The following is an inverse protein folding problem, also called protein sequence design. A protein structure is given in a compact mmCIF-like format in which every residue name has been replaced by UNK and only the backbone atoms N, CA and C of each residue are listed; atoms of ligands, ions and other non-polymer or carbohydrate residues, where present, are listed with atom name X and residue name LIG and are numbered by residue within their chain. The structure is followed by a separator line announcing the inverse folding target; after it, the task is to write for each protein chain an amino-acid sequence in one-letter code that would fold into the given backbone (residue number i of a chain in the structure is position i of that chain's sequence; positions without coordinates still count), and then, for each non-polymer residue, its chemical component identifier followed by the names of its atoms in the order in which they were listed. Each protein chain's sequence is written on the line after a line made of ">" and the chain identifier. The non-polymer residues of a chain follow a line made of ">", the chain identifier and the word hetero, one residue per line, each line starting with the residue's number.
data_IF_758512076235
#
_entry.id   IF_758512076235
#
_cell.length_a   1.000
_cell.length_b   1.000
_cell.length_c   1.000
_cell.angle_alpha   90.00
_cell.angle_beta   90.00
_cell.angle_gamma   90.00
#
_symmetry.space_group_name_H-M   'P 1'
#
loop_
_entity.id
_entity.type
_entity.pdbx_description
1 polymer ?
#
# COMPACT_ATOMS: atom_id res chain seq x y z
N UNK A 1 -8.62 -19.30 15.79
CA UNK A 1 -8.35 -17.86 15.52
C UNK A 1 -7.82 -17.73 14.22
N UNK A 2 -8.11 -18.39 13.21
CA UNK A 2 -8.40 -18.06 12.11
C UNK A 2 -8.85 -17.01 11.18
N UNK A 3 -8.43 -15.65 11.14
CA UNK A 3 -8.60 -14.52 9.99
C UNK A 3 -8.10 -13.29 9.67
N UNK A 4 -7.99 -13.49 8.94
CA UNK A 4 -7.35 -11.82 7.60
C UNK A 4 -5.80 -12.01 7.79
N UNK A 5 -5.59 -12.25 6.37
CA UNK A 5 -4.98 -11.48 5.42
C UNK A 5 -4.72 -11.92 4.36
N UNK A 6 -6.21 -12.61 3.30
CA UNK A 6 -5.56 -13.47 2.45
C UNK A 6 -6.81 -12.62 1.37
N UNK A 7 -6.46 -11.02 1.08
CA UNK A 7 -7.37 -10.36 0.22
C UNK A 7 -6.41 -9.35 -0.01
N UNK A 8 -5.80 -9.22 -1.52
CA UNK A 8 -5.07 -8.07 -2.24
C UNK A 8 -4.02 -8.69 -2.62
N UNK A 9 -4.70 -9.13 -4.36
CA UNK A 9 -4.01 -9.28 -5.13
C UNK A 9 -4.80 -9.58 -6.17
N UNK A 10 -6.40 -9.75 -6.34
CA UNK A 10 -6.85 -9.93 -7.44
C UNK A 10 -7.27 -8.73 -8.04
N UNK A 11 -6.65 -8.10 -9.35
CA UNK A 11 -6.93 -6.71 -9.49
C UNK A 11 -6.04 -6.69 -10.96
N UNK A 12 -5.96 -7.18 -11.82
CA UNK A 12 -5.50 -6.79 -13.56
C UNK A 12 -5.95 -7.58 -14.46
N UNK A 13 -6.91 -7.70 -14.94
CA UNK A 13 -7.72 -8.58 -15.58
C UNK A 13 -7.89 -7.75 -16.77
N UNK A 14 -7.47 -7.84 -17.95
CA UNK A 14 -8.58 -7.30 -19.10
C UNK A 14 -8.73 -5.48 -19.25
N UNK A 15 -7.84 -4.89 -19.91
CA UNK A 15 -8.28 -3.77 -20.18
C UNK A 15 -7.83 -3.74 -21.89
N UNK A 16 -7.58 -4.61 -22.30
CA UNK A 16 -7.77 -4.10 -24.05
C UNK A 16 -9.19 -4.17 -24.73
N UNK A 17 -9.86 -3.89 -25.21
CA UNK A 17 -11.37 -3.46 -26.00
C UNK A 17 -12.19 -2.85 -25.48
N UNK A 18 -12.13 -1.76 -25.47
CA UNK A 18 -13.06 -0.60 -24.84
C UNK A 18 -13.01 0.48 -26.20
N UNK A 19 -13.06 0.34 -27.38
CA UNK A 19 -12.61 1.82 -28.24
C UNK A 19 -13.99 1.69 -29.73
N UNK A 20 -14.60 0.44 -29.50
CA UNK A 20 -15.73 0.01 -30.59
C UNK A 20 -16.94 0.79 -30.56
N UNK A 21 -17.45 1.53 -29.60
CA UNK A 21 -18.77 2.09 -29.12
C UNK A 21 -18.98 3.45 -29.60
N UNK A 22 -18.25 4.50 -29.85
CA UNK A 22 -18.07 5.69 -29.95
C UNK A 22 -18.59 6.55 -31.07
N UNK A 23 -19.26 5.73 -32.26
CA UNK A 23 -19.73 6.35 -33.35
C UNK A 23 -20.70 6.56 -33.46
N UNK A 24 -22.24 6.26 -32.96
CA UNK A 24 -23.14 6.20 -33.37
C UNK A 24 -24.67 8.18 -32.27
N UNK A 25 -23.35 7.91 -30.97
CA UNK A 25 -24.57 9.12 -30.54
C UNK A 25 -23.84 10.62 -30.56
N UNK A 26 -24.35 10.54 -31.83
CA UNK A 26 -23.75 12.21 -32.39
C UNK A 26 -24.98 13.12 -33.32
N UNK A 27 -26.47 12.49 -33.42
CA UNK A 27 -27.52 12.62 -33.60
C UNK A 27 -28.48 13.36 -32.84
N UNK A 28 -28.70 12.59 -31.57
CA UNK A 28 -29.65 13.02 -30.56
C UNK A 28 -29.28 13.54 -29.00
N UNK A 29 -28.89 14.90 -28.96
CA UNK A 29 -28.18 15.47 -27.87
C UNK A 29 -28.63 16.82 -28.01
N UNK A 30 -29.37 17.47 -28.63
CA UNK A 30 -29.34 18.98 -28.93
C UNK A 30 -30.60 19.47 -28.65
N UNK A 31 -31.24 19.03 -27.07
CA UNK A 31 -32.71 19.72 -26.45
C UNK A 31 -32.46 19.63 -25.32
N UNK A 32 -31.64 18.58 -24.57
CA UNK A 32 -31.48 18.90 -23.09
C UNK A 32 -30.28 20.11 -22.53
N UNK A 33 -29.76 21.41 -23.21
CA UNK A 33 -28.68 22.23 -23.20
C UNK A 33 -29.25 23.05 -21.90
N UNK A 34 -30.14 23.18 -21.32
CA UNK A 34 -30.62 24.56 -20.46
C UNK A 34 -30.91 24.16 -18.85
N UNK A 35 -30.62 22.82 -18.59
CA UNK A 35 -30.65 22.22 -16.96
C UNK A 35 -29.77 21.76 -15.72
N UNK A 36 -28.85 21.43 -16.51
CA UNK A 36 -27.74 21.04 -15.87
C UNK A 36 -26.49 21.85 -15.14
N UNK A 37 -26.96 22.77 -14.74
CA UNK A 37 -25.55 23.82 -14.08
C UNK A 37 -25.68 23.86 -12.56
N UNK A 38 -26.73 23.69 -11.61
CA UNK A 38 -26.96 23.84 -10.53
C UNK A 38 -26.77 22.41 -9.32
N UNK A 39 -25.70 21.43 -10.31
CA UNK A 39 -26.44 20.04 -9.27
C UNK A 39 -24.57 18.91 -8.94
N UNK A 40 -23.73 19.87 -9.00
CA UNK A 40 -22.15 19.14 -9.05
C UNK A 40 -21.36 19.27 -7.67
N UNK A 41 -21.75 20.85 -7.17
CA UNK A 41 -21.30 21.41 -6.57
C UNK A 41 -21.31 20.87 -4.74
N UNK A 42 -22.10 20.14 -4.14
CA UNK A 42 -22.43 19.77 -3.04
C UNK A 42 -22.26 18.18 -3.20
N UNK A 43 -20.99 17.62 -3.10
CA UNK A 43 -20.17 16.52 -2.49
C UNK A 43 -18.78 16.76 -1.97
N UNK A 44 -18.35 18.16 -2.06
CA UNK A 44 -17.24 17.63 -1.17
C UNK A 44 -17.44 17.61 0.31
N UNK A 45 -16.36 16.48 0.68
CA UNK A 45 -16.15 16.17 2.01
C UNK A 45 -15.00 17.15 2.22
N UNK A 46 -15.63 18.38 3.13
CA UNK A 46 -14.73 18.96 4.24
C UNK A 46 -14.10 18.21 4.73
N UNK A 47 -12.79 17.54 4.45
CA UNK A 47 -11.85 17.43 5.10
C UNK A 47 -11.15 18.23 6.15
N UNK A 48 -11.61 18.00 7.29
CA UNK A 48 -11.23 18.84 8.19
C UNK A 48 -9.84 19.47 8.08
N UNK A 49 -9.71 20.62 7.86
CA UNK A 49 -8.30 21.09 7.53
C UNK A 49 -8.22 21.50 8.86
N UNK A 50 -7.42 20.77 9.89
CA UNK A 50 -6.90 21.18 10.80
C UNK A 50 -6.00 22.05 11.21
N UNK A 51 -6.70 23.37 11.63
CA UNK A 51 -6.06 24.67 11.68
C UNK A 51 -4.41 24.30 11.79
N UNK A 52 -3.59 25.09 11.26
CA UNK A 52 -2.16 24.79 11.65
C UNK A 52 -1.45 25.37 12.91
N UNK A 53 -2.35 25.91 13.57
CA UNK A 53 -1.76 26.55 14.95
C UNK A 53 -2.21 26.06 16.00
N UNK A 54 -2.73 24.96 16.62
CA UNK A 54 -3.07 24.30 17.72
C UNK A 54 -3.01 22.94 17.99
N UNK A 55 -1.38 22.67 17.91
CA UNK A 55 -1.00 21.19 17.41
C UNK A 55 -0.44 20.91 18.81
N UNK A 56 -1.17 20.57 19.61
CA UNK A 56 -0.81 20.09 20.66
C UNK A 56 0.66 18.95 20.14
N UNK A 57 2.13 19.80 21.29
CA UNK A 57 2.99 18.94 20.90
C UNK A 57 2.91 17.94 21.54
N UNK A 58 2.57 17.70 23.08
CA UNK A 58 2.74 16.89 23.92
C UNK A 58 1.79 15.31 23.58
N UNK A 59 0.43 15.84 22.36
CA UNK A 59 0.30 15.02 22.03
C UNK A 59 -0.40 15.09 20.35
N UNK A 60 0.61 14.97 19.47
CA UNK A 60 0.81 15.24 18.06
C UNK A 60 0.14 14.22 17.32
N UNK A 61 -1.30 14.44 16.51
CA UNK A 61 -2.21 13.56 15.82
C UNK A 61 -1.18 12.05 15.16
N UNK A 62 -1.34 10.87 14.90
CA UNK A 62 -0.70 9.88 14.34
C UNK A 62 -0.33 9.82 13.37
N UNK A 63 -1.43 10.30 12.47
CA UNK A 63 -1.07 10.98 10.93
C UNK A 63 0.19 11.59 10.51
N UNK A 64 0.44 12.98 11.59
CA UNK A 64 1.51 13.38 11.60
C UNK A 64 3.36 12.86 12.03
N UNK A 65 3.11 12.28 13.24
CA UNK A 65 4.23 11.55 13.37
C UNK A 65 4.12 10.58 12.36
N UNK A 66 3.81 9.45 11.76
CA UNK A 66 4.01 8.72 10.69
C UNK A 66 5.20 9.35 9.44
N UNK A 67 4.26 10.83 9.42
CA UNK A 67 5.58 11.38 8.32
C UNK A 67 6.79 11.93 8.64
N UNK A 68 6.78 12.12 9.98
CA UNK A 68 8.55 12.62 10.28
C UNK A 68 9.32 11.66 10.17
N UNK A 69 10.57 11.75 10.03
CA UNK A 69 12.15 11.05 10.00
C UNK A 69 12.05 10.55 11.60
N UNK A 70 12.63 9.33 11.52
CA UNK A 70 12.22 8.51 12.51
C UNK A 70 13.62 9.44 13.62
N UNK A 71 14.18 9.93 13.85
CA UNK A 71 14.79 10.32 14.35
C UNK A 71 13.92 12.09 15.28
N UNK A 72 13.35 12.30 14.39
CA UNK A 72 12.54 13.70 14.72
C UNK A 72 11.02 13.32 14.98
N UNK A 73 10.68 12.20 15.97
CA UNK A 73 9.30 12.20 16.43
C UNK A 73 9.62 12.44 17.75
N UNK A 74 8.59 12.81 18.36
CA UNK A 74 8.33 12.54 19.77
C UNK A 74 9.33 11.92 20.40
N UNK A 75 8.64 10.28 20.29
CA UNK A 75 9.77 9.02 20.58
C UNK A 75 9.98 8.91 19.55
N UNK A 76 12.05 8.07 20.02
CA UNK A 76 12.58 7.84 18.79
C UNK A 76 12.28 5.71 18.58
N UNK A 77 11.74 5.87 17.57
CA UNK A 77 11.48 4.39 17.08
C UNK A 77 12.08 4.02 15.94
N UNK A 78 13.10 2.79 15.47
CA UNK A 78 13.26 1.79 14.33
C UNK A 78 11.79 1.98 13.41
N UNK A 79 12.65 2.12 12.28
CA UNK A 79 11.50 2.06 11.10
C UNK A 79 11.66 0.39 10.53
N UNK A 80 12.60 -0.57 11.25
CA UNK A 80 12.54 -1.53 10.69
C UNK A 80 11.76 -2.68 11.81
N UNK A 81 11.99 -3.69 10.84
CA UNK A 81 10.85 -4.89 11.77
C UNK A 81 11.85 -6.73 11.35
N UNK A 82 11.14 -6.90 12.54
CA UNK A 82 11.33 -8.53 11.49
C UNK A 82 10.25 -9.52 10.80
N UNK A 83 10.33 -10.27 10.31
CA UNK A 83 9.06 -10.94 9.30
C UNK A 83 9.88 -12.20 9.20
N UNK A 84 8.52 -13.08 9.39
CA UNK A 84 8.84 -14.51 9.16
C UNK A 84 8.63 -15.01 7.63
N UNK A 85 9.27 -15.18 7.22
CA UNK A 85 8.91 -15.39 6.00
C UNK A 85 8.89 -17.08 5.34
N UNK A 86 8.01 -17.51 4.78
CA UNK A 86 7.71 -18.95 4.51
C UNK A 86 8.22 -19.13 3.02
N UNK A 87 9.50 -20.29 3.00
CA UNK A 87 9.30 -20.46 1.85
C UNK A 87 9.15 -21.86 1.13
N UNK A 88 8.05 -20.92 -0.55
CA UNK A 88 7.69 -22.07 -1.20
C UNK A 88 7.75 -23.45 -1.63
N UNK A 89 9.07 -23.82 -1.25
CA UNK A 89 9.36 -25.72 -1.53
C UNK A 89 9.58 -26.30 0.02
N UNK A 90 9.83 -25.42 0.46
CA UNK A 90 9.70 -26.21 2.06
C UNK A 90 9.10 -26.11 2.68
N UNK A 91 7.78 -24.95 2.94
CA UNK A 91 6.97 -24.22 4.03
C UNK A 91 7.77 -24.39 4.97
N UNK A 92 9.03 -24.50 5.34
CA UNK A 92 10.10 -23.81 6.41
C UNK A 92 9.55 -22.40 6.70
N UNK A 93 9.54 -21.81 8.13
CA UNK A 93 9.35 -20.67 7.85
C UNK A 93 11.12 -20.09 8.75
N UNK A 94 11.26 -18.87 8.13
CA UNK A 94 13.03 -18.43 8.36
C UNK A 94 11.96 -17.04 9.15
N UNK A 95 12.77 -16.62 10.19
CA UNK A 95 12.59 -15.10 10.46
C UNK A 95 13.81 -14.60 9.74
N UNK A 96 13.34 -13.17 9.35
CA UNK A 96 14.40 -12.39 8.25
C UNK A 96 14.38 -10.76 8.84
N UNK A 97 15.14 -10.28 8.11
CA UNK A 97 15.21 -8.76 9.17
C UNK A 97 14.71 -7.92 7.64
N UNK A 98 13.81 -6.73 8.36
CA UNK A 98 13.30 -6.10 6.89
C UNK A 98 14.38 -4.90 5.92
N UNK A 99 15.37 -5.00 6.71
CA UNK A 99 16.57 -4.31 5.65
C UNK A 99 17.53 -5.49 5.95
N UNK A 100 17.77 -6.46 5.17
CA UNK A 100 18.82 -7.37 5.38
C UNK A 100 20.31 -6.95 4.31
N UNK A 101 21.49 -6.70 4.78
CA UNK A 101 22.37 -6.37 4.17
C UNK A 101 23.24 -7.91 3.22
N UNK A 102 22.47 -9.19 3.93
CA UNK A 102 23.21 -10.56 3.16
C UNK A 102 22.33 -10.84 2.83
N UNK A 103 22.46 -11.73 1.62
CA UNK A 103 21.40 -12.39 0.81
C UNK A 103 21.24 -13.92 2.21
N UNK A 104 19.93 -13.79 2.10
CA UNK A 104 19.52 -14.94 3.11
C UNK A 104 18.66 -15.77 2.50
N UNK A 105 19.51 -17.09 2.87
CA UNK A 105 18.76 -18.69 2.38
C UNK A 105 18.25 -19.23 3.17
N UNK A 106 17.09 -20.49 2.31
CA UNK A 106 16.38 -21.32 3.38
C UNK A 106 17.34 -22.52 4.06
N UNK A 107 17.36 -22.23 5.22
CA UNK A 107 18.22 -23.73 5.84
C UNK A 107 18.01 -25.02 5.17
N UNK A 108 16.58 -25.21 4.07
CA UNK A 108 16.43 -26.45 4.02
C UNK A 108 16.31 -26.54 2.42
N UNK A 109 15.69 -25.74 1.61
CA UNK A 109 15.71 -25.87 0.44
C UNK A 109 16.54 -25.10 -0.37
N UNK A 110 17.68 -24.40 0.39
CA UNK A 110 19.03 -23.78 -0.14
C UNK A 110 18.36 -22.57 -1.22
N UNK A 111 17.30 -22.24 -1.14
CA UNK A 111 16.89 -21.39 -1.82
C UNK A 111 16.71 -19.94 -1.17
N UNK A 112 17.42 -18.83 -1.96
CA UNK A 112 17.54 -17.57 -1.63
C UNK A 112 16.18 -17.14 -1.48
N UNK A 113 16.12 -16.15 -0.67
CA UNK A 113 14.52 -15.85 0.22
C UNK A 113 13.91 -14.45 0.01
N UNK A 114 15.64 -13.94 -0.17
CA UNK A 114 15.49 -12.11 -0.03
C UNK A 114 17.09 -12.00 -0.72
N UNK A 115 17.23 -11.26 -1.43
CA UNK A 115 18.55 -10.52 -1.83
C UNK A 115 18.67 -8.44 -1.25
N UNK A 116 19.59 -8.50 -0.69
CA UNK A 116 19.80 -7.48 0.02
C UNK A 116 19.66 -5.65 -1.32
N UNK A 117 19.30 -4.74 -0.94
CA UNK A 117 19.01 -4.14 -1.72
C UNK A 117 19.70 -2.49 -0.60
N UNK A 118 19.21 -1.07 -1.52
CA UNK A 118 19.73 -0.33 -0.28
C UNK A 118 18.93 0.47 0.66
N UNK A 119 17.78 -0.48 0.33
CA UNK A 119 16.52 -0.39 1.44
C UNK A 119 15.86 -1.51 1.84
N UNK A 120 14.86 -1.22 1.63
CA UNK A 120 14.15 -2.88 2.26
C UNK A 120 14.45 -4.39 1.20
N UNK A 121 14.52 -5.09 1.96
CA UNK A 121 15.41 -6.33 0.92
C UNK A 121 14.17 -6.47 0.37
N UNK A 122 14.45 -7.64 -1.03
CA UNK A 122 13.60 -7.84 -1.93
C UNK A 122 13.73 -8.96 -1.26
N UNK A 123 11.93 -9.43 -1.56
CA UNK A 123 11.68 -11.08 -1.41
C UNK A 123 11.73 -11.67 -2.53
N UNK A 124 12.14 -12.95 -2.70
CA UNK A 124 11.80 -13.52 -3.92
C UNK A 124 10.20 -13.95 -4.02
N UNK A 125 10.09 -13.71 -5.49
CA UNK A 125 8.64 -13.92 -6.12
C UNK A 125 8.22 -15.43 -5.02
N UNK A 126 6.78 -15.24 -5.05
CA UNK A 126 5.80 -16.30 -4.51
C UNK A 126 6.50 -16.29 -2.92
N UNK A 127 7.37 -15.89 -2.30
CA UNK A 127 7.89 -15.70 -0.58
C UNK A 127 6.45 -14.99 0.42
N UNK A 128 5.68 -15.71 1.06
CA UNK A 128 4.71 -15.02 1.66
C UNK A 128 5.30 -14.74 2.80
N UNK A 129 4.51 -13.65 3.54
CA UNK A 129 5.57 -13.11 4.86
C UNK A 129 4.43 -12.79 5.91
N UNK A 130 4.74 -12.75 7.35
CA UNK A 130 3.97 -12.41 8.31
C UNK A 130 4.84 -11.32 9.10
N UNK A 131 4.28 -10.46 9.65
CA UNK A 131 5.29 -9.30 10.43
C UNK A 131 5.33 -10.05 12.17
N UNK A 132 6.73 -9.93 12.96
CA UNK A 132 6.41 -10.26 14.00
C UNK A 132 6.27 -9.34 15.13
#
# INVERSE_FOLDING_TARGET
>A
MLKKESYFGILELESRNFFFVLQSFRIVGCILRLGFHQAVFAAFPQAAMVLQNDIDLLNPPAELEKRKHKLKRLVQSPNSFFMDVKCQGCFNITTVFSHSQTVVVCGNCQTVLCQPTGGKARLTEGCSFRKK
#
